data_IF_210469225072
#
_entry.id   IF_210469225072
#
_cell.length_a   1.000
_cell.length_b   1.000
_cell.length_c   1.000
_cell.angle_alpha   90.00
_cell.angle_beta   90.00
_cell.angle_gamma   90.00
#
_symmetry.space_group_name_H-M   'P 1'
#
loop_
_entity.id
_entity.type
_entity.pdbx_description
1 polymer ?
#
# COMPACT_ATOMS: atom_id res chain seq x y z
N UNK A 1 -18.08 28.03 -91.00
CA UNK A 1 -16.70 28.41 -91.24
C UNK A 1 -16.24 27.98 -90.01
N UNK A 2 -15.13 27.19 -90.53
CA UNK A 2 -13.68 27.19 -89.69
C UNK A 2 -13.28 27.15 -88.47
N UNK A 3 -12.81 26.21 -87.86
CA UNK A 3 -11.57 25.85 -87.89
C UNK A 3 -11.22 24.59 -87.12
N UNK A 4 -10.50 23.51 -87.31
CA UNK A 4 -10.07 21.97 -86.59
C UNK A 4 -9.21 22.57 -85.81
N UNK A 5 -8.86 22.05 -84.49
CA UNK A 5 -7.29 21.59 -84.06
C UNK A 5 -7.47 20.33 -82.97
N UNK A 6 -6.40 19.54 -83.98
CA UNK A 6 -5.93 18.32 -82.76
C UNK A 6 -5.32 18.33 -82.02
N UNK A 7 -4.41 18.24 -80.89
CA UNK A 7 -3.64 17.95 -80.61
C UNK A 7 -3.95 17.22 -79.13
N UNK A 8 -3.23 16.42 -79.21
CA UNK A 8 -2.36 15.34 -78.69
C UNK A 8 -2.34 14.99 -77.17
N UNK A 9 -1.96 13.39 -77.13
CA UNK A 9 -1.90 12.50 -76.00
C UNK A 9 -0.22 13.17 -75.31
N UNK A 10 -0.22 13.04 -74.11
CA UNK A 10 0.76 12.97 -73.57
C UNK A 10 0.17 12.17 -72.51
N UNK A 11 0.71 10.69 -72.61
CA UNK A 11 0.76 9.51 -71.24
C UNK A 11 1.99 9.62 -70.51
N UNK A 12 1.69 10.16 -69.01
CA UNK A 12 2.62 10.47 -68.22
C UNK A 12 2.24 9.49 -67.25
N UNK A 13 3.01 8.31 -66.99
CA UNK A 13 3.09 7.07 -66.14
C UNK A 13 3.60 7.84 -64.85
N UNK A 14 2.85 7.97 -63.21
CA UNK A 14 3.33 8.69 -62.90
C UNK A 14 3.87 7.80 -61.60
N UNK A 15 4.76 7.19 -61.38
CA UNK A 15 5.01 5.76 -60.32
C UNK A 15 4.58 6.42 -58.70
N UNK A 16 3.50 6.22 -58.40
CA UNK A 16 2.79 6.23 -57.36
C UNK A 16 3.80 5.07 -55.96
N UNK A 17 5.41 5.90 -55.53
CA UNK A 17 5.67 5.33 -54.45
C UNK A 17 4.84 5.73 -53.27
N UNK A 18 3.73 4.58 -52.84
CA UNK A 18 3.31 4.57 -51.64
C UNK A 18 4.33 4.20 -50.71
N UNK A 19 4.38 5.67 -49.72
CA UNK A 19 5.02 6.01 -48.34
C UNK A 19 3.85 5.00 -47.65
N UNK A 20 4.05 3.82 -47.20
CA UNK A 20 3.50 3.53 -45.95
C UNK A 20 4.26 3.93 -45.02
N UNK A 21 3.38 5.12 -44.14
CA UNK A 21 3.52 5.58 -43.36
C UNK A 21 3.01 4.33 -41.62
N UNK A 22 3.83 3.16 -41.53
CA UNK A 22 3.29 2.40 -40.45
C UNK A 22 3.55 3.48 -39.21
N UNK A 23 2.05 3.85 -39.16
CA UNK A 23 1.50 4.32 -37.79
C UNK A 23 1.82 2.85 -36.82
N UNK A 24 3.32 2.94 -36.07
CA UNK A 24 3.02 2.24 -34.51
C UNK A 24 2.31 2.60 -33.52
N UNK A 25 0.89 2.21 -33.39
CA UNK A 25 0.36 2.57 -32.64
C UNK A 25 1.50 2.30 -31.70
N UNK A 26 2.37 3.08 -31.03
CA UNK A 26 2.05 2.30 -29.31
C UNK A 26 1.04 2.13 -28.61
N UNK A 27 0.68 0.68 -28.99
CA UNK A 27 0.20 0.42 -27.58
C UNK A 27 0.45 1.11 -26.14
N UNK A 28 -0.38 2.21 -25.34
CA UNK A 28 -0.43 2.66 -24.25
C UNK A 28 -0.68 1.30 -23.51
N UNK A 29 0.07 0.37 -23.21
CA UNK A 29 0.22 -0.45 -21.86
C UNK A 29 -0.55 0.40 -20.78
N UNK A 30 -2.04 -0.07 -20.45
CA UNK A 30 -2.82 0.59 -19.27
C UNK A 30 -2.06 -0.15 -18.00
N UNK A 31 -1.52 1.34 -17.48
CA UNK A 31 -0.81 1.20 -16.61
C UNK A 31 -2.07 0.86 -15.47
N UNK A 32 -1.22 -0.24 -14.04
CA UNK A 32 -2.03 -0.78 -13.42
C UNK A 32 -1.91 0.48 -12.55
N UNK A 33 -3.27 1.18 -11.65
CA UNK A 33 -3.70 1.56 -10.60
C UNK A 33 -3.85 0.66 -9.48
N UNK A 34 -2.46 1.22 -8.33
CA UNK A 34 -2.23 0.17 -7.61
C UNK A 34 -2.23 1.31 -6.04
N UNK A 35 -2.76 1.00 -4.86
CA UNK A 35 -2.92 1.63 -3.69
C UNK A 35 -2.03 1.37 -3.11
N UNK A 36 -1.96 2.41 -2.10
CA UNK A 36 -1.12 2.72 -1.05
C UNK A 36 -1.49 3.76 0.26
N UNK A 37 -1.15 3.40 1.28
CA UNK A 37 -1.68 4.06 2.59
C UNK A 37 -1.27 5.51 2.34
N UNK A 38 -1.73 6.98 2.52
CA UNK A 38 -1.16 7.86 2.44
C UNK A 38 -0.21 8.29 3.65
N UNK A 39 -0.29 7.68 4.96
CA UNK A 39 -0.10 7.98 6.23
C UNK A 39 0.51 6.76 7.28
N UNK A 40 1.30 6.42 6.63
CA UNK A 40 1.54 4.84 7.07
C UNK A 40 3.19 4.98 7.10
N UNK A 41 4.17 5.72 7.90
CA UNK A 41 5.70 5.29 7.67
C UNK A 41 5.81 4.16 8.72
N UNK A 42 6.86 3.57 8.59
CA UNK A 42 7.78 3.78 7.48
C UNK A 42 7.27 3.40 6.13
N UNK A 43 6.12 2.79 5.93
CA UNK A 43 5.84 1.57 4.77
C UNK A 43 5.53 2.98 3.49
N UNK A 44 4.49 3.51 3.49
CA UNK A 44 4.26 5.07 3.05
C UNK A 44 3.84 6.58 3.65
N UNK A 45 4.68 7.09 3.11
CA UNK A 45 4.64 8.52 3.63
C UNK A 45 5.03 9.48 2.47
N UNK A 46 3.84 10.91 3.01
CA UNK A 46 4.68 12.15 1.84
C UNK A 46 5.63 12.86 2.28
N UNK A 47 6.84 12.88 1.29
CA UNK A 47 7.66 13.59 1.48
C UNK A 47 8.33 14.59 0.33
N UNK A 48 7.97 15.62 0.95
CA UNK A 48 8.13 17.23 -0.15
C UNK A 48 7.24 17.30 -1.32
N UNK A 49 6.36 16.45 -1.09
CA UNK A 49 5.05 16.36 -2.25
C UNK A 49 5.26 15.02 -3.16
N UNK A 50 6.47 14.30 -2.57
CA UNK A 50 6.78 12.74 -3.45
C UNK A 50 6.16 11.72 -2.39
N UNK A 51 5.83 10.23 -2.59
CA UNK A 51 5.51 9.50 -1.74
C UNK A 51 6.61 8.38 -1.41
N UNK A 52 7.23 8.31 -0.54
CA UNK A 52 8.08 7.16 -0.27
C UNK A 52 7.94 6.15 0.92
N UNK A 53 9.11 5.30 0.99
CA UNK A 53 8.62 4.29 2.25
C UNK A 53 9.00 2.64 1.57
N UNK A 54 8.96 2.01 2.57
CA UNK A 54 8.97 0.91 2.38
C UNK A 54 8.39 -0.02 1.08
N UNK A 55 7.00 0.28 1.12
CA UNK A 55 5.79 -0.16 0.20
C UNK A 55 6.46 0.46 -1.20
N UNK A 56 6.33 1.80 -1.09
CA UNK A 56 6.33 2.24 -2.10
C UNK A 56 7.83 1.83 -3.19
N UNK A 57 8.77 1.84 -2.32
CA UNK A 57 10.22 1.44 -3.04
C UNK A 57 10.23 -0.11 -3.10
N UNK A 58 9.77 -1.26 -2.61
CA UNK A 58 9.34 -2.88 -2.87
C UNK A 58 8.49 -2.79 -4.05
N UNK A 59 7.26 -1.89 -4.49
CA UNK A 59 6.65 -1.87 -5.48
C UNK A 59 7.53 -1.19 -7.16
N UNK A 60 8.51 0.23 -6.72
CA UNK A 60 9.28 0.04 -7.46
C UNK A 60 9.98 -0.54 -8.23
N UNK A 61 10.70 -1.36 -7.73
CA UNK A 61 11.77 -2.01 -7.62
C UNK A 61 11.24 -4.08 -8.27
N UNK A 62 9.69 -4.10 -7.24
CA UNK A 62 9.30 -4.87 -8.25
C UNK A 62 8.46 -4.74 -9.69
N UNK A 63 8.01 -3.57 -9.83
CA UNK A 63 8.00 -3.53 -11.21
C UNK A 63 8.81 -2.77 -12.33
N UNK A 64 10.33 -2.53 -11.91
CA UNK A 64 11.10 -2.82 -13.25
C UNK A 64 11.77 -4.35 -13.57
N UNK A 65 11.79 -5.15 -11.90
CA UNK A 65 12.26 -6.58 -12.47
C UNK A 65 11.26 -7.31 -13.18
N UNK A 66 9.95 -7.08 -12.88
CA UNK A 66 8.60 -7.64 -13.25
C UNK A 66 7.89 -7.24 -14.95
N UNK A 67 8.53 -5.82 -15.39
CA UNK A 67 8.67 -5.23 -16.10
C UNK A 67 7.10 -4.63 -16.33
N UNK A 68 6.19 -4.13 -15.29
CA UNK A 68 5.32 -3.55 -15.77
C UNK A 68 4.59 -1.83 -15.19
N UNK A 69 3.99 -1.22 -16.04
CA UNK A 69 3.85 0.08 -15.46
C UNK A 69 2.76 0.49 -14.52
N UNK A 70 2.77 1.48 -13.76
CA UNK A 70 1.51 1.57 -12.67
C UNK A 70 1.50 3.05 -12.42
N UNK A 71 -0.01 3.56 -12.02
CA UNK A 71 0.55 4.61 -11.76
C UNK A 71 -0.36 4.53 -9.67
N UNK A 72 0.72 4.89 -8.79
CA UNK A 72 0.55 4.73 -7.26
C UNK A 72 -1.05 5.57 -6.97
N UNK A 73 -1.55 5.66 -6.31
CA UNK A 73 -3.03 6.09 -5.81
C UNK A 73 -2.82 6.29 -4.22
N UNK A 74 -2.32 6.86 -3.72
CA UNK A 74 -2.15 6.97 -2.07
C UNK A 74 -3.65 7.75 -1.56
N UNK A 75 -4.20 6.98 -0.92
CA UNK A 75 -5.54 7.11 -0.10
C UNK A 75 -5.53 6.55 1.09
N UNK A 76 -6.73 6.97 1.91
CA UNK A 76 -6.90 6.11 3.17
C UNK A 76 -6.84 4.78 3.04
N UNK A 77 -6.61 4.10 4.31
CA UNK A 77 -6.38 2.43 4.32
C UNK A 77 -7.69 1.91 4.22
N UNK A 78 -8.80 2.50 4.52
CA UNK A 78 -10.24 1.98 4.82
C UNK A 78 -11.08 2.30 3.47
N UNK A 79 -10.44 3.13 2.29
CA UNK A 79 -10.81 2.91 0.86
C UNK A 79 -10.38 1.53 0.25
N UNK A 80 -8.93 1.86 0.71
CA UNK A 80 -8.17 0.18 -0.59
C UNK A 80 -9.31 -0.56 -0.51
N UNK A 81 -9.44 -1.42 -0.01
CA UNK A 81 -10.25 -3.34 0.16
C UNK A 81 -11.50 -2.91 -0.81
N UNK A 82 -12.63 -1.41 -0.54
CA UNK A 82 -13.80 -1.35 -1.30
C UNK A 82 -12.87 -0.93 -2.88
N UNK A 83 -12.12 -0.27 -2.59
CA UNK A 83 -11.58 0.01 -4.16
C UNK A 83 -10.89 -1.36 -4.81
N UNK A 84 -10.32 -2.22 -4.54
CA UNK A 84 -10.25 -3.56 -4.63
C UNK A 84 -11.09 -4.28 -5.45
N UNK A 85 -12.40 -4.66 -4.50
CA UNK A 85 -13.38 -5.31 -5.19
C UNK A 85 -14.12 -4.78 -5.53
N UNK A 86 -14.53 -3.42 -6.25
CA UNK A 86 -14.97 -2.60 -6.80
C UNK A 86 -14.63 -2.52 -7.91
N UNK A 87 -13.44 -3.24 -8.40
CA UNK A 87 -12.47 -2.89 -9.52
C UNK A 87 -12.00 -1.50 -10.34
N UNK A 88 -12.06 -0.52 -8.84
CA UNK A 88 -11.51 0.90 -9.17
C UNK A 88 -10.13 0.81 -9.43
N UNK A 89 -9.17 -0.38 -8.76
CA UNK A 89 -7.91 -0.05 -8.23
C UNK A 89 -7.30 -1.70 -8.65
N UNK A 90 -6.35 -2.26 -9.66
CA UNK A 90 -5.84 -3.62 -9.82
C UNK A 90 -4.86 -3.67 -8.67
N UNK A 91 -4.68 -3.25 -8.06
CA UNK A 91 -3.33 -3.56 -6.94
C UNK A 91 -2.98 -2.93 -5.67
N UNK A 92 -2.96 -3.14 -4.25
CA UNK A 92 -2.93 -2.52 -2.95
C UNK A 92 -1.25 -2.98 -2.48
N UNK A 93 -0.51 -2.13 -2.11
CA UNK A 93 0.51 -2.83 -1.53
C UNK A 93 0.51 -1.33 -0.30
N UNK A 94 0.14 -1.67 0.73
CA UNK A 94 -0.35 -0.97 1.92
C UNK A 94 -0.21 -1.03 3.29
N UNK A 95 1.26 -1.97 3.75
CA UNK A 95 1.45 -2.56 4.95
C UNK A 95 -0.23 -3.61 5.12
N UNK A 96 -0.46 -4.20 3.96
CA UNK A 96 -1.80 -4.69 4.57
C UNK A 96 -1.38 -5.94 4.81
N UNK A 97 -1.97 -6.55 5.99
CA UNK A 97 -1.88 -8.18 6.72
C UNK A 97 -2.92 -8.85 5.79
N UNK A 98 -2.19 -9.90 5.72
CA UNK A 98 -2.75 -11.53 4.91
C UNK A 98 -3.48 -11.92 6.12
N UNK A 99 -5.03 -11.90 5.97
CA UNK A 99 -5.88 -12.52 7.28
C UNK A 99 -6.86 -12.85 6.49
N UNK A 100 -7.63 -14.32 7.00
CA UNK A 100 -8.26 -15.25 6.23
C UNK A 100 -9.49 -14.05 6.24
N UNK A 101 -10.08 -13.54 6.75
CA UNK A 101 -11.38 -12.49 6.19
C UNK A 101 -10.88 -11.79 4.55
N UNK A 102 -10.00 -11.16 4.83
CA UNK A 102 -9.20 -10.50 3.61
C UNK A 102 -9.43 -11.32 2.44
N UNK A 103 -8.97 -12.77 2.61
CA UNK A 103 -8.60 -13.83 1.45
C UNK A 103 -10.28 -14.40 0.79
N UNK A 104 -10.77 -14.03 1.65
CA UNK A 104 -12.75 -14.25 0.99
C UNK A 104 -12.61 -13.78 -0.17
N UNK A 105 -12.07 -12.41 -0.29
CA UNK A 105 -12.52 -11.13 -1.55
C UNK A 105 -11.33 -10.57 -1.94
N UNK A 106 -9.89 -11.25 -1.50
CA UNK A 106 -8.42 -11.02 -2.17
C UNK A 106 -7.58 -11.89 -2.51
N UNK A 107 -7.17 -12.18 -3.20
CA UNK A 107 -5.88 -12.42 -3.65
C UNK A 107 -4.65 -12.12 -3.11
N UNK A 108 -3.46 -12.51 -2.39
CA UNK A 108 -2.61 -12.36 -1.53
C UNK A 108 -0.94 -12.73 -2.44
N UNK A 109 -0.17 -11.60 -2.66
CA UNK A 109 1.21 -12.35 -3.14
C UNK A 109 2.06 -13.01 -1.64
N UNK A 110 3.01 -13.44 -1.78
CA UNK A 110 3.99 -14.28 -0.70
C UNK A 110 4.27 -13.20 0.63
N UNK A 111 4.35 -13.20 1.84
CA UNK A 111 4.74 -12.01 2.81
C UNK A 111 5.67 -11.05 2.43
N UNK A 112 5.70 -9.77 2.36
CA UNK A 112 7.05 -9.47 2.16
C UNK A 112 7.42 -8.49 3.17
N UNK A 113 6.49 -8.39 4.51
CA UNK A 113 7.13 -8.26 5.86
C UNK A 113 6.61 -8.45 6.77
N UNK A 114 7.14 -9.30 7.52
CA UNK A 114 6.45 -9.54 8.82
C UNK A 114 6.50 -8.68 10.04
N UNK A 115 5.04 -8.61 10.40
CA UNK A 115 4.48 -7.77 11.30
C UNK A 115 3.80 -8.25 12.42
N UNK A 116 3.18 -7.17 13.49
CA UNK A 116 2.18 -7.65 14.29
C UNK A 116 1.73 -6.48 15.15
N UNK A 117 0.22 -6.51 15.80
CA UNK A 117 -0.23 -5.40 16.80
C UNK A 117 0.85 -5.23 17.91
N UNK A 118 0.70 -4.25 18.32
CA UNK A 118 1.28 -3.55 20.03
C UNK A 118 0.03 -2.78 20.55
N UNK A 119 0.37 -2.85 21.83
CA UNK A 119 -0.56 -1.61 22.71
C UNK A 119 0.39 -0.68 22.88
N UNK A 120 -0.02 0.68 21.96
CA UNK A 120 0.55 2.00 22.66
C UNK A 120 0.12 2.89 23.49
N UNK A 121 1.07 2.97 24.48
CA UNK A 121 0.44 4.10 25.11
C UNK A 121 1.08 5.35 25.58
N UNK A 122 0.54 6.33 25.82
CA UNK A 122 1.18 7.66 26.25
C UNK A 122 2.52 7.30 27.04
N UNK A 123 3.63 7.74 26.42
CA UNK A 123 5.48 7.65 27.37
C UNK A 123 4.97 7.59 29.06
N UNK A 124 4.13 8.67 29.67
CA UNK A 124 4.29 8.53 30.97
C UNK A 124 3.24 7.70 31.66
N UNK A 125 2.52 6.71 30.91
CA UNK A 125 1.91 5.47 31.74
C UNK A 125 2.30 4.85 32.11
N UNK A 126 2.31 4.31 33.33
CA UNK A 126 2.05 3.19 34.39
C UNK A 126 1.59 2.53 34.62
N UNK A 127 0.20 2.56 34.32
CA UNK A 127 -1.32 2.23 34.18
C UNK A 127 -1.29 0.41 33.49
N UNK A 128 -0.92 0.73 31.98
CA UNK A 128 -0.79 -0.77 31.05
C UNK A 128 0.72 -1.15 30.37
N UNK A 129 0.98 -1.90 30.89
CA UNK A 129 1.80 -2.70 30.85
C UNK A 129 1.89 -4.05 30.06
N UNK A 130 0.44 -4.37 30.24
CA UNK A 130 0.25 -5.70 29.16
C UNK A 130 -1.24 -5.52 29.04
N UNK A 131 -1.36 -7.02 27.70
CA UNK A 131 -2.85 -7.21 27.55
C UNK A 131 -3.72 -7.36 28.91
N UNK A 132 -3.08 -7.72 29.95
CA UNK A 132 -4.33 -8.09 31.00
C UNK A 132 -4.67 -6.41 31.60
N UNK A 133 -3.48 -5.49 31.24
CA UNK A 133 -4.37 -4.30 31.99
C UNK A 133 -5.45 -3.09 30.86
N UNK A 134 -5.77 -3.78 30.03
CA UNK A 134 -6.64 -3.11 29.36
C UNK A 134 -8.24 -3.34 29.61
N UNK A 135 -8.32 -3.84 30.55
CA UNK A 135 -9.94 -4.13 30.58
C UNK A 135 -10.25 -2.94 30.96
N UNK A 136 -11.42 -2.80 30.81
CA UNK A 136 -12.31 -1.45 30.66
C UNK A 136 -11.90 -0.02 30.14
N UNK A 137 -10.97 0.02 29.66
CA UNK A 137 -10.38 1.03 29.09
C UNK A 137 -10.50 1.49 27.82
N UNK A 138 -10.03 2.87 27.25
CA UNK A 138 -10.51 3.07 26.08
C UNK A 138 -9.47 3.42 25.47
N UNK A 139 -10.04 2.45 23.76
CA UNK A 139 -8.42 2.36 22.30
C UNK A 139 -8.84 2.81 21.57
N UNK A 140 -8.09 2.86 20.58
CA UNK A 140 -7.77 3.95 20.07
C UNK A 140 -7.42 2.67 18.25
N UNK A 141 -8.30 3.12 17.36
CA UNK A 141 -8.02 2.14 16.03
C UNK A 141 -8.35 3.17 14.86
N UNK A 142 -7.34 2.89 13.80
CA UNK A 142 -7.26 3.06 12.84
C UNK A 142 -8.85 2.12 11.69
N UNK A 143 -9.40 2.88 10.94
CA UNK A 143 -10.31 1.79 10.49
C UNK A 143 -9.91 1.73 9.17
N UNK A 144 -10.56 0.22 9.57
CA UNK A 144 -10.08 -1.31 8.32
C UNK A 144 -9.07 -1.59 8.31
N UNK A 145 -8.54 -1.72 9.63
CA UNK A 145 -6.86 -2.06 10.20
C UNK A 145 -7.41 -3.65 10.67
N UNK A 146 -6.09 -4.45 11.13
CA UNK A 146 -5.80 -5.41 11.93
C UNK A 146 -6.57 -4.77 13.44
N UNK A 147 -5.89 -4.13 13.30
CA UNK A 147 -5.86 -3.56 15.05
C UNK A 147 -7.58 -2.79 15.41
N UNK A 148 -8.08 -2.56 14.30
CA UNK A 148 -9.36 -2.11 14.54
C UNK A 148 -10.40 -3.88 15.06
N UNK A 149 -10.12 -4.52 13.93
CA UNK A 149 -10.82 -6.07 13.58
C UNK A 149 -10.51 -6.42 15.09
N UNK A 150 -9.10 -6.85 16.03
CA UNK A 150 -8.79 -6.92 16.84
C UNK A 150 -9.72 -6.31 17.98
N UNK A 151 -9.68 -5.04 17.96
CA UNK A 151 -10.30 -5.04 18.63
C UNK A 151 -12.09 -4.79 19.46
N UNK A 152 -12.57 -4.75 18.22
CA UNK A 152 -13.80 -5.61 18.01
C UNK A 152 -14.52 -6.76 18.40
N UNK A 153 -13.31 -7.74 17.48
CA UNK A 153 -13.47 -9.01 18.45
C UNK A 153 -13.28 -9.43 19.81
N UNK A 154 -12.83 -8.18 20.64
CA UNK A 154 -12.12 -8.67 22.03
C UNK A 154 -12.87 -7.64 23.03
N UNK A 155 -14.01 -6.62 22.45
CA UNK A 155 -14.47 -5.60 23.09
C UNK A 155 -14.53 -6.03 23.95
N UNK A 156 -16.19 -7.18 23.92
CA UNK A 156 -16.74 -7.71 25.57
C UNK A 156 -15.66 -8.30 26.02
N UNK A 157 -15.02 -9.03 25.67
CA UNK A 157 -13.91 -9.61 26.84
C UNK A 157 -13.25 -8.77 27.74
N UNK A 158 -12.61 -6.79 27.19
CA UNK A 158 -12.13 -6.65 27.76
C UNK A 158 -12.77 -5.85 28.50
N UNK A 159 -13.92 -5.45 27.67
CA UNK A 159 -14.67 -4.10 27.88
C UNK A 159 -14.53 -2.90 27.35
N UNK A 160 -14.08 -3.09 26.33
CA UNK A 160 -12.69 -1.93 25.76
C UNK A 160 -14.26 -0.94 25.18
N UNK A 161 -13.54 0.22 25.01
CA UNK A 161 -14.30 1.62 24.44
C UNK A 161 -13.64 1.62 23.24
N UNK A 162 -14.11 1.40 22.31
CA UNK A 162 -13.25 2.04 20.36
C UNK A 162 -13.58 3.02 20.34
N UNK A 163 -12.51 3.98 20.15
CA UNK A 163 -12.56 5.08 19.16
C UNK A 163 -11.93 4.97 17.86
N UNK A 164 -12.39 5.63 16.93
CA UNK A 164 -11.94 5.05 15.15
C UNK A 164 -11.23 6.49 14.78
N UNK A 165 -10.42 6.39 13.80
CA UNK A 165 -9.59 7.35 13.55
C UNK A 165 -9.20 6.60 12.22
N UNK A 166 -8.68 7.81 11.32
CA UNK A 166 -8.76 7.59 9.66
C UNK A 166 -7.36 7.11 9.42
N UNK A 167 -6.23 7.44 10.21
CA UNK A 167 -4.82 7.42 10.06
C UNK A 167 -4.24 7.60 11.17
N UNK A 168 -2.80 7.11 11.22
CA UNK A 168 -2.74 6.42 12.50
C UNK A 168 -1.82 7.49 13.64
N UNK A 169 -1.31 8.50 12.58
CA UNK A 169 -0.83 10.17 12.47
C UNK A 169 -2.19 10.61 14.25
N UNK A 170 -3.27 10.57 13.59
CA UNK A 170 -4.17 11.37 14.31
C UNK A 170 -4.78 10.43 15.73
N UNK A 171 -4.69 9.34 15.71
CA UNK A 171 -5.09 8.11 16.38
C UNK A 171 -3.82 8.14 17.72
N UNK A 172 -2.32 8.28 16.79
CA UNK A 172 -1.56 8.82 18.12
C UNK A 172 -1.46 10.03 18.42
N UNK A 173 -1.47 10.91 18.14
CA UNK A 173 -2.23 12.32 19.05
C UNK A 173 -3.67 11.88 19.83
N UNK A 174 -4.15 11.18 19.57
CA UNK A 174 -5.51 11.10 20.63
C UNK A 174 -4.46 10.72 21.65
N UNK A 175 -3.89 9.27 22.01
CA UNK A 175 -3.29 8.78 22.67
C UNK A 175 -2.51 9.88 24.08
N UNK A 176 -1.46 9.97 22.62
CA UNK A 176 -0.91 11.54 23.65
C UNK A 176 -1.88 12.60 23.80
N UNK A 177 -2.68 13.20 23.98
CA UNK A 177 -3.25 14.26 24.90
C UNK A 177 -4.13 13.26 25.77
N UNK A 178 -4.19 12.10 25.88
CA UNK A 178 -5.32 11.10 27.02
C UNK A 178 -6.30 11.14 26.25
N UNK A 179 -6.97 10.80 25.20
CA UNK A 179 -8.03 11.08 24.69
C UNK A 179 -8.54 9.69 24.95
N UNK A 180 -7.47 9.00 24.54
CA UNK A 180 -7.76 7.18 25.17
C UNK A 180 -6.59 6.92 25.51
N UNK A 181 -6.91 5.72 26.15
CA UNK A 181 -6.01 5.35 26.91
C UNK A 181 -4.99 4.83 26.46
N UNK A 182 -5.13 3.85 25.20
CA UNK A 182 -4.18 3.33 24.36
C UNK A 182 -4.57 3.46 22.96
N UNK A 183 -3.74 2.98 21.69
CA UNK A 183 -3.82 2.35 20.61
C UNK A 183 -3.53 0.82 20.41
N UNK A 184 -4.08 0.52 19.63
CA UNK A 184 -3.69 -0.53 18.90
C UNK A 184 -3.03 -0.18 17.23
N UNK A 185 -1.28 -0.30 17.06
CA UNK A 185 -0.91 -0.20 15.74
C UNK A 185 -0.15 -0.94 15.62
N UNK A 186 0.56 -1.66 14.65
CA UNK A 186 1.21 -2.77 14.11
C UNK A 186 2.67 -2.15 14.22
N UNK A 187 3.59 -2.92 15.27
CA UNK A 187 4.57 -2.69 15.96
C UNK A 187 5.52 -1.87 15.13
N UNK A 188 6.01 -2.50 13.83
CA UNK A 188 7.33 -1.45 13.05
C UNK A 188 7.07 0.21 13.21
N UNK A 189 5.30 0.12 12.50
CA UNK A 189 4.81 1.65 12.38
C UNK A 189 5.17 2.21 14.12
N UNK A 190 5.45 1.86 14.96
CA UNK A 190 5.27 2.81 16.41
C UNK A 190 6.49 2.70 16.88
N UNK A 191 7.28 1.54 16.71
CA UNK A 191 8.93 1.80 16.65
C UNK A 191 9.67 2.76 15.88
N UNK A 192 9.34 2.90 14.56
CA UNK A 192 9.79 3.72 14.11
C UNK A 192 9.36 5.76 13.64
N UNK A 193 8.12 5.24 14.50
CA UNK A 193 7.46 6.62 15.46
C UNK A 193 8.79 7.27 16.27
N UNK A 194 8.32 6.57 17.58
CA UNK A 194 9.27 6.36 18.89
C UNK A 194 10.79 6.76 18.16
N UNK A 195 10.98 5.74 17.14
CA UNK A 195 12.80 6.36 17.36
C UNK A 195 12.39 7.70 15.98
N UNK A 196 11.96 8.58 15.70
CA UNK A 196 11.93 9.69 14.15
C UNK A 196 11.73 10.73 15.40
N UNK A 197 10.61 10.85 16.49
CA UNK A 197 10.47 11.91 17.78
C UNK A 197 10.98 12.11 18.40
N UNK A 198 11.89 11.00 18.79
CA UNK A 198 12.86 10.94 20.16
C UNK A 198 12.23 11.59 21.57
N UNK A 199 10.65 11.99 21.27
CA UNK A 199 10.58 12.49 22.92
C UNK A 199 10.08 12.39 23.42
N UNK A 200 9.83 10.45 23.89
CA UNK A 200 9.37 9.42 24.55
C UNK A 200 7.97 10.00 24.88
N UNK A 201 7.10 10.77 23.94
CA UNK A 201 5.46 11.05 24.17
C UNK A 201 4.83 9.50 24.11
N UNK A 202 5.38 8.56 22.90
CA UNK A 202 4.49 7.43 23.00
C UNK A 202 5.60 6.16 23.54
N UNK A 203 5.13 5.23 23.97
CA UNK A 203 5.87 4.05 24.15
C UNK A 203 4.81 2.68 23.91
N UNK A 204 5.48 1.81 23.77
CA UNK A 204 4.85 0.23 23.13
C UNK A 204 4.56 -0.58 25.17
N UNK A 205 3.55 -0.97 25.29
CA UNK A 205 3.27 -1.87 26.02
C UNK A 205 3.09 -3.64 26.12
N UNK A 206 3.64 -3.74 26.84
CA UNK A 206 4.26 -5.11 27.02
C UNK A 206 4.77 -6.09 25.40
N UNK A 207 4.37 -6.81 25.11
CA UNK A 207 4.50 -7.76 23.93
C UNK A 207 3.80 -7.48 22.56
N UNK A 208 4.23 -8.18 21.71
CA UNK A 208 3.27 -8.00 20.31
C UNK A 208 2.24 -9.07 20.67
N UNK A 209 0.97 -8.32 20.39
CA UNK A 209 -0.54 -9.57 20.53
C UNK A 209 -0.86 -10.24 19.83
N UNK A 210 0.00 -9.90 18.15
CA UNK A 210 -0.41 -10.87 17.15
C UNK A 210 1.19 -11.12 16.52
N UNK A 211 0.97 -11.91 15.52
CA UNK A 211 2.45 -11.94 14.48
C UNK A 211 1.04 -12.31 13.08
N UNK A 212 1.63 -11.35 11.82
CA UNK A 212 1.12 -11.86 10.53
C UNK A 212 1.98 -10.88 9.77
N UNK A 213 1.81 -11.35 8.73
CA UNK A 213 2.36 -11.08 7.32
C UNK A 213 2.08 -9.78 6.59
N UNK A 214 2.40 -8.90 6.03
CA UNK A 214 1.94 -7.85 4.79
C UNK A 214 2.11 -8.60 3.36
N UNK A 215 0.95 -8.29 2.52
CA UNK A 215 1.19 -8.99 1.15
C UNK A 215 0.60 -7.87 0.41
N UNK A 216 1.17 -7.93 -1.03
CA UNK A 216 0.53 -7.19 -1.79
C UNK A 216 -0.81 -8.10 -2.20
N UNK A 217 -1.71 -7.06 -2.66
CA UNK A 217 -3.47 -7.34 -2.90
C UNK A 217 -3.75 -7.28 -3.69
N UNK A 218 -5.15 -8.00 -4.49
CA UNK A 218 -5.30 -7.76 -5.70
C UNK A 218 -6.98 -8.33 -5.40
N UNK A 219 -7.69 -8.02 -6.24
CA UNK A 219 -9.13 -8.49 -6.76
C UNK A 219 -8.95 -10.09 -6.67
N UNK A 220 -10.04 -11.21 -6.00
CA UNK A 220 -9.85 -12.62 -5.98
C UNK A 220 -9.58 -13.49 -7.52
N UNK A 221 -11.09 -12.22 -8.44
CA UNK A 221 -11.27 -12.87 -9.52
C UNK A 221 -10.78 -12.18 -10.78
N UNK A 222 -9.76 -11.16 -10.32
CA UNK A 222 -9.14 -10.33 -11.27
C UNK A 222 -7.90 -9.84 -10.63
N UNK A 223 -6.48 -9.62 -12.05
CA UNK A 223 -5.72 -9.09 -11.95
C UNK A 223 -4.61 -10.28 -11.35
N UNK A 224 -4.96 -11.32 -11.33
CA UNK A 224 -3.59 -12.71 -11.33
C UNK A 224 -2.48 -12.52 -11.92
N UNK A 225 -2.73 -12.26 -13.08
CA UNK A 225 -1.41 -11.64 -13.94
C UNK A 225 -0.68 -10.54 -13.32
N UNK A 226 -0.99 -9.39 -12.74
CA UNK A 226 -0.28 -8.87 -11.61
C UNK A 226 -0.04 -9.15 -10.62
N UNK A 227 -0.72 -10.06 -10.01
CA UNK A 227 -0.40 -10.89 -8.50
C UNK A 227 1.14 -11.86 -9.04
N UNK A 228 0.63 -12.34 -10.46
CA UNK A 228 1.88 -13.15 -10.38
C UNK A 228 3.38 -12.28 -10.83
N UNK A 229 3.39 -11.11 -11.70
CA UNK A 229 4.33 -10.41 -11.78
C UNK A 229 4.76 -9.90 -10.46
N UNK A 230 4.28 -9.39 -9.52
CA UNK A 230 4.69 -8.99 -8.50
C UNK A 230 5.22 -9.80 -7.23
N UNK A 231 4.83 -11.36 -7.24
CA UNK A 231 5.31 -12.35 -6.85
C UNK A 231 7.03 -12.87 -7.50
N UNK A 232 6.78 -12.74 -8.35
CA UNK A 232 8.16 -13.17 -9.47
C UNK A 232 9.30 -12.06 -9.03
N UNK A 233 8.71 -10.47 -9.28
CA UNK A 233 9.63 -9.36 -8.61
C UNK A 233 10.02 -9.47 -7.42
N UNK A 234 9.19 -9.36 -6.77
CA UNK A 234 9.72 -9.81 -5.19
C UNK A 234 10.49 -10.93 -4.87
N UNK A 235 10.57 -11.94 -5.47
CA UNK A 235 11.35 -12.88 -5.21
C UNK A 235 12.81 -12.67 -5.89
N UNK A 236 12.78 -11.52 -6.92
CA UNK A 236 13.90 -11.26 -7.68
C UNK A 236 14.93 -10.23 -6.91
N UNK A 237 13.92 -9.45 -6.17
CA UNK A 237 14.52 -8.32 -5.33
C UNK A 237 15.13 -8.77 -3.82
N UNK A 238 14.81 -10.02 -3.47
CA UNK A 238 14.93 -10.73 -2.11
C UNK A 238 16.52 -11.19 -2.85
N UNK A 239 16.22 -11.67 -3.71
CA UNK A 239 17.29 -12.78 -4.28
C UNK A 239 18.69 -11.62 -5.11
N UNK A 240 18.82 -11.06 -4.48
CA UNK A 240 19.66 -9.74 -5.61
C UNK A 240 19.91 -8.43 -4.22
N UNK A 241 19.09 -8.77 -3.06
CA UNK A 241 19.69 -8.05 -2.15
C UNK A 241 19.14 -6.82 -2.19
N UNK A 242 18.35 -5.98 -3.08
CA UNK A 242 17.75 -5.19 -3.30
C UNK A 242 16.36 -4.79 -2.16
N UNK A 243 15.78 -5.81 -2.13
CA UNK A 243 15.06 -5.62 -0.73
C UNK A 243 15.45 -5.82 1.17
N UNK A 244 17.12 -6.10 0.75
CA UNK A 244 17.61 -6.09 2.29
C UNK A 244 18.05 -4.71 2.05
N UNK A 245 18.29 -4.10 1.21
CA UNK A 245 18.77 -2.52 1.12
C UNK A 245 17.98 -1.54 1.27
N UNK A 246 16.53 -1.80 1.12
CA UNK A 246 15.28 -0.97 1.17
C UNK A 246 14.90 -1.04 2.90
N UNK A 247 15.08 -2.26 3.11
CA UNK A 247 14.32 -2.70 4.62
C UNK A 247 15.56 -1.39 5.63
N UNK A 248 16.98 -1.67 4.94
CA UNK A 248 17.87 -1.11 6.28
C UNK A 248 17.73 0.47 5.73
N UNK A 249 17.63 0.83 4.81
CA UNK A 249 17.70 2.22 4.34
C UNK A 249 16.28 2.84 5.30
N UNK A 250 15.29 1.71 6.02
CA UNK A 250 14.30 2.78 6.58
C UNK A 250 14.56 2.11 7.91
N UNK A 251 14.72 0.97 8.69
CA UNK A 251 15.00 0.25 9.71
C UNK A 251 16.12 0.24 10.23
N UNK A 252 17.21 0.25 9.53
CA UNK A 252 18.49 0.82 10.19
C UNK A 252 19.08 -1.11 10.73
N UNK A 253 18.76 -2.01 9.68
CA UNK A 253 18.90 -3.20 9.95
C UNK A 253 19.99 -3.82 9.33
#
# INVERSE_FOLDING_TARGET
MKKKRISMAILSLGLAVGLLAGCSTESKEDKYIIATDAKYAPFSMEVSGEYEGIDVEILSAVAEEAEFEYELKPMDFSAIIPGLTSNQLDGAIAGMSITEERKKTLDFSDGYFESGLSIVVKGDNNEINSIEDIVGKSVAVKNGTGGEAWALENADKYNLKISHYEDSPTMFLAVQNSNNDFALEDYPVIAYKIQVDGDNALKIAGDKITSVNYGFAVNKVKNKELLDKFQEGLATIKENGKYDEIIAKYLGQ
#
